data_IF_089596591212
#
_entry.id   IF_089596591212
#
_cell.length_a   1.000
_cell.length_b   1.000
_cell.length_c   1.000
_cell.angle_alpha   90.00
_cell.angle_beta   90.00
_cell.angle_gamma   90.00
#
_symmetry.space_group_name_H-M   'P 1'
#
loop_
_entity.id
_entity.type
_entity.pdbx_description
1 polymer ?
#
# COMPACT_ATOMS: atom_id res chain seq x y z
N UNK A 1 -33.44 27.63 18.07
CA UNK A 1 -32.30 27.38 16.60
C UNK A 1 -33.10 25.70 16.12
N UNK A 2 -33.64 25.45 15.08
CA UNK A 2 -33.60 24.04 15.03
C UNK A 2 -32.49 23.28 14.62
N UNK A 3 -32.48 22.15 15.29
CA UNK A 3 -31.52 21.47 15.37
C UNK A 3 -30.51 20.97 14.21
N UNK A 4 -30.76 21.12 13.07
CA UNK A 4 -30.29 20.94 11.61
C UNK A 4 -29.58 22.18 11.73
N UNK A 5 -29.73 23.15 12.12
CA UNK A 5 -29.52 24.19 11.57
C UNK A 5 -28.25 24.79 12.48
N UNK A 6 -28.43 24.51 13.87
CA UNK A 6 -27.37 24.20 14.73
C UNK A 6 -26.28 23.16 14.55
N UNK A 7 -26.44 22.11 14.11
CA UNK A 7 -25.69 20.93 13.44
C UNK A 7 -24.93 21.96 12.45
N UNK A 8 -25.20 22.65 11.44
CA UNK A 8 -24.47 23.10 10.33
C UNK A 8 -23.91 24.28 10.70
N UNK A 9 -23.95 25.26 11.18
CA UNK A 9 -23.23 25.83 12.34
C UNK A 9 -22.07 25.47 12.90
N UNK A 10 -22.34 24.10 13.79
CA UNK A 10 -21.32 23.69 14.60
C UNK A 10 -20.47 22.94 13.02
N UNK A 11 -20.95 22.70 12.11
CA UNK A 11 -19.76 22.17 11.37
C UNK A 11 -19.26 23.07 10.38
N UNK A 12 -19.51 24.18 10.00
CA UNK A 12 -18.99 25.43 9.86
C UNK A 12 -17.86 25.30 10.41
N UNK A 13 -18.02 25.60 11.67
CA UNK A 13 -16.73 25.74 12.46
C UNK A 13 -15.57 24.85 12.39
N UNK A 14 -15.92 23.48 12.00
CA UNK A 14 -15.00 22.29 11.98
C UNK A 14 -14.66 21.83 10.68
N UNK A 15 -15.04 22.87 9.53
CA UNK A 15 -14.74 22.78 8.18
C UNK A 15 -12.90 22.41 7.76
N UNK A 16 -12.54 23.31 8.35
CA UNK A 16 -11.05 23.34 8.32
C UNK A 16 -10.09 21.92 8.78
N UNK A 17 -10.73 21.36 10.13
CA UNK A 17 -10.89 20.16 10.80
C UNK A 17 -10.78 19.05 9.24
N UNK A 18 -12.30 19.06 8.68
CA UNK A 18 -12.36 17.99 7.74
C UNK A 18 -11.63 17.95 6.96
N UNK A 19 -11.81 19.51 6.18
CA UNK A 19 -10.53 19.63 5.30
C UNK A 19 -9.17 18.94 5.17
N UNK A 20 -8.41 19.30 6.22
CA UNK A 20 -7.11 19.14 6.79
C UNK A 20 -7.01 17.44 6.81
N UNK A 21 -7.73 16.88 7.68
CA UNK A 21 -7.86 15.14 7.61
C UNK A 21 -8.35 14.53 6.53
N UNK A 22 -9.00 15.19 5.53
CA UNK A 22 -9.15 14.80 4.42
C UNK A 22 -7.95 15.00 3.35
N UNK A 23 -6.97 16.01 3.53
CA UNK A 23 -6.21 16.07 2.52
C UNK A 23 -4.57 15.62 3.30
N UNK A 24 -4.74 15.35 4.68
CA UNK A 24 -3.72 14.28 5.42
C UNK A 24 -4.05 13.09 4.53
N UNK A 25 -5.25 12.25 4.84
CA UNK A 25 -5.60 10.90 4.09
C UNK A 25 -5.16 10.51 2.85
N UNK A 26 -5.56 11.66 1.95
CA UNK A 26 -4.99 11.50 0.96
C UNK A 26 -3.97 12.01 0.34
N UNK A 27 -2.78 11.88 0.96
CA UNK A 27 -1.30 12.25 1.04
C UNK A 27 -1.14 10.88 1.12
N UNK A 28 -1.34 10.82 1.83
CA UNK A 28 -0.98 9.46 2.87
C UNK A 28 -1.51 8.16 1.72
N UNK A 29 -2.36 8.21 1.22
CA UNK A 29 -3.43 7.24 0.46
C UNK A 29 -1.94 7.61 -1.12
N UNK A 30 -2.32 8.57 -1.65
CA UNK A 30 -1.63 9.19 -2.69
C UNK A 30 0.20 8.54 -2.58
N UNK A 31 0.57 8.66 -1.85
CA UNK A 31 2.30 8.17 -1.49
C UNK A 31 1.87 7.08 -1.38
N UNK A 32 1.35 5.90 -0.63
CA UNK A 32 1.23 4.41 -0.51
C UNK A 32 0.78 4.02 -2.17
N UNK A 33 0.00 4.65 -2.70
CA UNK A 33 -0.12 4.13 -4.25
C UNK A 33 0.67 4.06 -5.25
N UNK A 34 1.71 5.43 -5.03
CA UNK A 34 2.69 5.65 -6.09
C UNK A 34 3.96 4.91 -5.78
N UNK A 35 4.25 4.69 -4.14
CA UNK A 35 5.00 3.38 -3.56
C UNK A 35 4.98 2.16 -4.53
N UNK A 36 3.62 1.79 -4.07
CA UNK A 36 3.25 0.32 -4.25
C UNK A 36 3.31 0.26 -6.31
N UNK A 37 3.58 1.42 -6.60
CA UNK A 37 3.22 1.27 -8.26
C UNK A 37 2.18 0.89 -8.77
N UNK A 38 1.21 1.41 -8.22
CA UNK A 38 -0.54 1.68 -8.58
C UNK A 38 -0.53 3.02 -9.38
N UNK A 39 -1.04 2.98 -10.28
CA UNK A 39 -1.55 4.37 -11.02
C UNK A 39 -2.56 5.11 -10.20
N UNK A 40 -2.67 5.66 -9.92
CA UNK A 40 -4.01 6.92 -9.44
C UNK A 40 -4.04 8.30 -9.27
N UNK A 41 -4.89 8.91 -9.52
CA UNK A 41 -5.14 10.53 -8.94
C UNK A 41 -5.98 10.31 -7.48
N UNK A 42 -5.44 10.95 -6.41
CA UNK A 42 -6.16 11.02 -5.38
C UNK A 42 -6.61 12.51 -4.80
N UNK A 43 -8.06 12.75 -4.37
CA UNK A 43 -8.15 14.29 -4.37
C UNK A 43 -9.24 14.20 -2.98
N UNK A 44 -9.25 14.82 -2.36
CA UNK A 44 -10.19 15.27 -1.26
C UNK A 44 -10.78 16.36 -1.38
N UNK A 45 -12.33 16.15 -0.14
CA UNK A 45 -13.09 17.37 0.08
C UNK A 45 -13.67 17.08 1.33
N UNK A 46 -13.90 18.63 1.95
CA UNK A 46 -14.63 18.48 3.02
C UNK A 46 -16.09 18.72 2.12
N UNK A 47 -17.41 18.57 3.17
CA UNK A 47 -18.94 18.63 2.34
C UNK A 47 -18.86 19.97 2.45
N UNK A 48 -19.61 20.57 1.62
CA UNK A 48 -19.82 21.92 1.67
C UNK A 48 -21.15 22.18 2.12
N UNK A 49 -21.31 22.88 2.98
CA UNK A 49 -22.23 23.15 4.31
C UNK A 49 -23.53 23.48 3.64
N UNK A 50 -23.89 23.88 2.66
CA UNK A 50 -25.10 23.95 1.68
C UNK A 50 -25.45 22.32 1.41
N UNK A 51 -24.58 21.59 0.82
CA UNK A 51 -25.09 20.21 0.47
C UNK A 51 -25.14 19.65 1.65
N UNK A 52 -24.56 19.48 2.55
CA UNK A 52 -24.60 19.21 3.75
C UNK A 52 -26.09 19.24 4.09
N UNK A 53 -26.79 20.33 4.06
CA UNK A 53 -28.06 21.03 4.95
C UNK A 53 -29.12 19.79 4.03
N UNK A 54 -28.96 19.96 2.90
CA UNK A 54 -30.10 19.54 2.22
C UNK A 54 -29.91 17.90 1.97
N UNK A 55 -28.82 16.88 2.34
CA UNK A 55 -28.16 15.71 2.70
C UNK A 55 -29.42 15.15 3.98
N UNK A 56 -29.07 16.54 5.55
CA UNK A 56 -29.09 16.32 6.65
C UNK A 56 -30.83 16.10 6.27
N UNK A 57 -31.52 17.24 5.96
CA UNK A 57 -33.22 17.09 5.35
C UNK A 57 -33.59 16.12 4.94
N UNK A 58 -33.46 16.03 3.43
CA UNK A 58 -34.18 14.29 3.06
C UNK A 58 -33.40 13.17 3.79
N UNK A 59 -32.40 12.91 4.59
CA UNK A 59 -32.29 12.09 5.39
C UNK A 59 -33.39 11.56 6.28
N UNK A 60 -33.23 13.13 7.39
CA UNK A 60 -34.35 13.24 8.80
C UNK A 60 -36.12 12.93 7.86
N UNK A 61 -36.55 13.54 6.92
CA UNK A 61 -37.79 12.95 6.38
C UNK A 61 -37.91 11.96 6.06
N UNK A 62 -36.99 11.03 5.44
CA UNK A 62 -36.72 9.18 5.16
C UNK A 62 -37.06 8.50 6.86
N UNK A 63 -36.43 9.11 8.16
CA UNK A 63 -36.53 8.33 8.67
C UNK A 63 -37.42 8.52 9.53
N UNK A 64 -38.29 7.33 10.29
CA UNK A 64 -39.31 6.52 11.17
C UNK A 64 -39.20 8.04 12.40
N UNK A 65 -38.03 8.36 12.64
CA UNK A 65 -37.63 9.17 13.93
C UNK A 65 -37.01 10.23 13.82
N UNK A 66 -37.67 11.58 13.79
CA UNK A 66 -36.34 12.44 13.19
C UNK A 66 -35.20 12.74 14.56
N UNK A 67 -33.91 13.24 14.05
CA UNK A 67 -32.92 13.56 14.67
C UNK A 67 -33.30 13.53 16.08
N UNK A 68 -32.80 13.24 17.11
CA UNK A 68 -33.23 14.04 18.48
C UNK A 68 -31.84 14.65 19.03
N UNK A 69 -30.61 14.62 18.45
CA UNK A 69 -29.51 15.38 18.71
C UNK A 69 -28.24 15.26 18.07
N UNK A 70 -27.68 15.94 17.99
CA UNK A 70 -26.59 16.11 16.88
C UNK A 70 -25.31 14.43 17.16
N UNK A 71 -25.24 14.18 17.78
CA UNK A 71 -24.37 13.01 17.47
C UNK A 71 -25.14 11.90 16.29
N UNK A 72 -26.55 11.84 16.76
CA UNK A 72 -27.41 11.11 15.33
C UNK A 72 -26.97 11.85 14.28
N UNK A 73 -26.94 12.70 14.01
CA UNK A 73 -26.43 13.26 12.70
C UNK A 73 -24.85 13.15 12.33
N UNK A 74 -24.23 12.91 13.09
CA UNK A 74 -22.86 12.99 12.77
C UNK A 74 -22.19 10.87 12.69
N UNK A 75 -22.94 10.47 13.43
CA UNK A 75 -23.17 9.16 13.16
C UNK A 75 -23.49 8.95 11.49
N UNK A 76 -24.97 8.94 11.21
CA UNK A 76 -25.35 8.93 10.07
C UNK A 76 -24.88 9.26 8.96
N UNK A 77 -24.27 10.69 8.84
CA UNK A 77 -23.25 11.51 7.75
C UNK A 77 -22.23 11.07 7.58
N UNK A 78 -21.41 9.82 6.91
CA UNK A 78 -19.91 9.55 7.11
C UNK A 78 -19.08 10.64 6.26
N UNK A 79 -19.97 11.08 4.98
CA UNK A 79 -18.63 11.42 3.79
C UNK A 79 -19.07 12.83 4.32
N UNK A 80 -18.55 13.15 5.54
CA UNK A 80 -18.19 15.25 6.31
C UNK A 80 -17.09 15.54 5.80
N UNK A 81 -15.92 14.59 5.59
CA UNK A 81 -14.66 14.65 4.93
C UNK A 81 -14.52 13.47 3.69
N UNK A 82 -14.39 13.61 2.75
CA UNK A 82 -14.42 12.59 1.58
C UNK A 82 -12.96 12.27 0.66
N UNK A 83 -12.57 11.32 0.44
CA UNK A 83 -11.66 11.41 -0.14
C UNK A 83 -11.38 10.06 -1.91
N UNK A 84 -11.35 10.90 -2.87
CA UNK A 84 -11.37 10.16 -4.17
C UNK A 84 -10.40 8.89 -4.55
N UNK A 85 -10.11 7.97 -4.79
CA UNK A 85 -9.08 7.44 -5.75
C UNK A 85 -9.49 7.04 -6.93
N UNK A 86 -8.77 7.71 -8.18
CA UNK A 86 -9.22 7.53 -9.10
C UNK A 86 -8.11 7.14 -10.28
N UNK A 87 -8.49 5.16 -9.94
CA UNK A 87 -7.60 4.54 -10.45
C UNK A 87 -7.56 4.55 -12.14
N UNK A 88 -6.38 4.78 -13.04
CA UNK A 88 -5.83 4.56 -14.02
C UNK A 88 -6.87 3.33 -15.17
N UNK A 89 -6.19 2.12 -14.14
CA UNK A 89 -6.55 0.90 -14.71
C UNK A 89 -7.18 0.39 -13.68
N UNK A 90 -8.63 0.12 -14.18
CA UNK A 90 -9.61 -0.82 -12.97
C UNK A 90 -9.07 -2.09 -12.19
N UNK A 91 -8.10 -2.87 -13.07
CA UNK A 91 -7.63 -3.77 -12.49
C UNK A 91 -6.69 -4.15 -11.40
N UNK A 92 -6.75 -2.52 -11.26
CA UNK A 92 -5.76 -2.17 -9.73
C UNK A 92 -6.46 -2.33 -8.80
N UNK A 93 -8.07 -2.16 -8.97
CA UNK A 93 -9.07 -1.94 -7.80
C UNK A 93 -8.92 -2.98 -6.52
N UNK A 94 -8.43 -4.60 -6.64
CA UNK A 94 -8.57 -5.06 -5.86
C UNK A 94 -6.75 -5.12 -4.47
N UNK A 95 -5.56 -4.25 -5.51
CA UNK A 95 -4.64 -3.98 -4.68
C UNK A 95 -4.88 -2.97 -3.83
N UNK A 96 -5.47 -1.52 -4.56
CA UNK A 96 -6.01 -0.51 -3.84
C UNK A 96 -6.89 -0.77 -2.51
N UNK A 97 -7.70 -1.67 -2.37
CA UNK A 97 -8.38 -2.37 -1.48
C UNK A 97 -7.81 -2.73 -0.19
N UNK A 98 -6.49 -3.35 -0.59
CA UNK A 98 -5.55 -4.08 0.06
C UNK A 98 -5.12 -3.14 1.27
N UNK A 99 -4.44 -2.22 0.10
CA UNK A 99 -3.28 -0.50 0.43
C UNK A 99 -4.48 0.20 1.34
N UNK A 100 -5.79 0.35 0.92
CA UNK A 100 -6.54 1.17 1.91
C UNK A 100 -6.33 0.32 3.42
N UNK A 101 -6.71 -1.27 3.75
CA UNK A 101 -6.78 -1.68 4.92
C UNK A 101 -5.86 -1.63 5.21
N UNK A 102 -4.76 -1.46 4.93
CA UNK A 102 -3.44 -1.81 5.77
C UNK A 102 -3.15 -0.14 6.64
N UNK A 103 -3.29 0.94 5.52
CA UNK A 103 -3.04 2.29 5.74
C UNK A 103 -4.07 2.83 7.33
N UNK A 104 -5.38 2.57 7.00
CA UNK A 104 -6.59 3.03 7.71
C UNK A 104 -7.36 1.52 8.72
N UNK A 105 -7.82 2.17 9.47
CA UNK A 105 -9.04 1.70 10.46
C UNK A 105 -10.27 1.53 10.00
N UNK A 106 -10.54 0.32 8.91
CA UNK A 106 -11.71 0.65 8.28
C UNK A 106 -13.43 0.01 8.87
N UNK A 107 -14.31 1.08 8.82
CA UNK A 107 -15.54 0.69 10.00
C UNK A 107 -16.46 0.03 9.14
N UNK A 108 -16.67 0.27 8.02
CA UNK A 108 -17.31 -0.15 7.10
C UNK A 108 -16.96 -0.52 4.92
N UNK A 109 -17.68 -1.36 4.98
CA UNK A 109 -16.96 -1.52 3.09
C UNK A 109 -18.55 -1.21 2.33
N UNK A 110 -18.73 -1.26 1.53
CA UNK A 110 -20.11 -0.63 0.58
C UNK A 110 -18.99 -1.36 -0.63
N UNK A 111 -19.40 -1.90 -1.85
CA UNK A 111 -19.30 -2.46 -2.98
C UNK A 111 -20.38 -1.86 -3.55
N UNK A 112 -20.14 -1.11 -5.04
CA UNK A 112 -20.81 -0.59 -5.57
C UNK A 112 -20.96 -1.61 -7.38
N UNK A 113 -22.11 -2.15 -7.71
CA UNK A 113 -24.09 -1.84 -7.34
C UNK A 113 -24.07 -2.56 -6.38
N UNK A 114 -24.91 -2.11 -5.87
CA UNK A 114 -25.73 -2.89 -4.68
C UNK A 114 -26.21 -4.16 -5.45
N UNK A 115 -26.21 -5.33 -5.11
CA UNK A 115 -27.17 -6.30 -5.49
C UNK A 115 -28.69 -6.44 -5.54
N UNK A 116 -29.19 -5.50 -4.84
CA UNK A 116 -30.47 -5.50 -3.93
C UNK A 116 -31.27 -4.41 -4.42
N UNK A 117 -31.07 -3.52 -5.26
CA UNK A 117 -31.89 -2.89 -5.47
C UNK A 117 -32.34 -2.33 -7.45
N UNK A 118 -33.45 -3.14 -7.72
CA UNK A 118 -33.96 -3.08 -8.84
C UNK A 118 -33.98 -1.38 -9.24
N UNK A 119 -33.83 -0.88 -10.55
CA UNK A 119 -33.28 0.56 -11.09
C UNK A 119 -35.42 0.97 -11.20
N UNK A 120 -34.90 2.48 -10.94
CA UNK A 120 -36.63 2.91 -10.81
C UNK A 120 -36.97 3.04 -12.77
N UNK A 121 -35.90 2.23 -13.54
CA UNK A 121 -36.36 3.09 -14.71
C UNK A 121 -35.84 1.39 -15.02
N UNK A 122 -35.97 1.18 -16.84
CA UNK A 122 -35.52 0.00 -17.41
C UNK A 122 -33.82 0.97 -17.65
N UNK A 123 -32.84 0.05 -17.08
CA UNK A 123 -31.58 0.39 -16.98
C UNK A 123 -30.96 -1.32 -17.43
N UNK A 124 -30.08 -0.71 -18.75
CA UNK A 124 -29.59 -1.75 -19.24
C UNK A 124 -28.18 -2.40 -18.74
N UNK A 125 -27.65 -1.23 -18.12
CA UNK A 125 -26.03 -1.35 -17.72
C UNK A 125 -26.22 -1.45 -15.99
N UNK A 126 -24.95 -1.91 -15.56
CA UNK A 126 -24.89 -2.37 -14.12
C UNK A 126 -24.99 -0.98 -13.51
N UNK A 127 -24.79 0.22 -13.95
CA UNK A 127 -24.25 1.40 -13.19
C UNK A 127 -23.32 1.33 -12.62
N UNK A 128 -22.85 2.47 -11.57
CA UNK A 128 -21.95 3.01 -10.72
C UNK A 128 -20.75 1.68 -9.85
N UNK A 129 -19.61 1.51 -10.66
CA UNK A 129 -18.72 0.50 -10.36
C UNK A 129 -17.46 1.48 -9.34
N UNK A 130 -17.64 1.13 -8.01
CA UNK A 130 -16.58 1.67 -7.09
C UNK A 130 -16.99 0.69 -5.54
N UNK A 131 -15.70 0.78 -4.94
CA UNK A 131 -16.27 0.91 -3.37
C UNK A 131 -15.69 1.63 -2.48
N UNK A 132 -16.48 1.92 -1.59
CA UNK A 132 -16.68 3.09 -0.65
C UNK A 132 -16.31 2.11 0.81
N UNK A 133 -15.05 2.94 1.46
CA UNK A 133 -14.36 2.75 2.65
C UNK A 133 -15.14 3.97 4.04
N UNK A 134 -15.41 3.29 4.93
CA UNK A 134 -15.79 4.98 5.75
C UNK A 134 -14.49 3.92 7.03
N UNK A 135 -13.68 5.14 7.42
CA UNK A 135 -12.67 4.54 7.30
C UNK A 135 -11.67 5.73 8.67
N UNK A 136 -11.20 5.87 9.78
CA UNK A 136 -10.48 6.57 10.08
C UNK A 136 -8.69 6.14 10.30
N UNK A 137 -7.80 7.38 10.23
CA UNK A 137 -6.25 7.49 10.10
C UNK A 137 -6.03 6.57 11.48
N UNK A 138 -4.98 5.67 11.32
CA UNK A 138 -4.67 4.87 12.55
C UNK A 138 -3.89 5.93 13.26
N UNK A 139 -4.18 6.02 14.45
CA UNK A 139 -3.37 6.97 15.60
C UNK A 139 -1.46 6.88 15.37
N UNK A 140 -1.42 5.67 15.21
CA UNK A 140 0.36 5.56 15.10
C UNK A 140 0.71 6.01 13.83
N UNK A 141 0.17 5.93 12.88
CA UNK A 141 0.43 6.59 11.63
C UNK A 141 0.75 8.15 11.55
N UNK A 142 0.45 9.00 12.58
CA UNK A 142 -0.04 10.05 12.36
C UNK A 142 1.13 11.09 13.93
N UNK A 143 1.86 12.51 13.30
CA UNK A 143 2.53 12.82 14.05
C UNK A 143 1.75 13.36 15.41
N UNK A 144 2.46 13.28 16.15
CA UNK A 144 1.80 14.06 17.58
C UNK A 144 0.83 15.44 17.69
N UNK A 145 0.90 16.37 16.56
CA UNK A 145 0.07 17.62 15.87
C UNK A 145 -1.06 16.91 15.09
N UNK A 146 -1.05 15.79 14.63
CA UNK A 146 -1.81 15.59 13.61
C UNK A 146 -3.11 14.33 14.34
N UNK A 147 -2.71 13.45 15.63
CA UNK A 147 -3.65 12.85 16.62
C UNK A 147 -4.78 13.21 16.47
N UNK A 148 -5.23 14.61 16.47
CA UNK A 148 -6.80 15.02 16.53
C UNK A 148 -7.42 14.69 15.04
N UNK A 149 -6.79 14.51 14.04
CA UNK A 149 -7.14 14.40 12.56
C UNK A 149 -7.84 12.09 13.20
N UNK A 150 -7.00 11.64 13.94
CA UNK A 150 -7.88 10.10 14.15
C UNK A 150 -9.45 9.95 14.03
N UNK A 151 -9.60 11.11 15.22
CA UNK A 151 -10.78 10.92 15.17
C UNK A 151 -12.16 11.13 13.94
N UNK A 152 -11.34 11.89 12.95
CA UNK A 152 -11.87 12.04 11.49
C UNK A 152 -12.79 10.95 11.00
N UNK A 153 -14.06 10.46 10.56
CA UNK A 153 -14.60 9.54 9.71
C UNK A 153 -14.29 9.95 8.49
N UNK A 154 -13.57 9.38 7.55
CA UNK A 154 -13.27 9.78 6.17
C UNK A 154 -13.84 8.40 5.12
N UNK A 155 -14.96 8.82 4.43
CA UNK A 155 -15.22 8.04 3.10
C UNK A 155 -14.38 8.39 2.01
N UNK A 156 -13.49 7.00 1.80
CA UNK A 156 -12.67 6.80 0.63
C UNK A 156 -13.63 6.45 -0.20
N UNK A 157 -13.38 6.67 -1.92
CA UNK A 157 -14.38 6.32 -2.78
C UNK A 157 -13.19 5.78 -3.80
N UNK A 158 -13.16 4.50 -4.03
CA UNK A 158 -12.05 4.09 -5.17
C UNK A 158 -13.06 3.78 -6.53
N UNK A 159 -12.35 4.15 -6.87
CA UNK A 159 -13.35 3.83 -8.84
C UNK A 159 -12.16 3.79 -10.01
N UNK A 160 -12.65 3.73 -11.26
CA UNK A 160 -11.85 4.27 -12.40
C UNK A 160 -12.25 5.87 -12.19
N UNK A 161 -10.86 6.38 -13.44
CA UNK A 161 -11.40 7.65 -13.34
C UNK A 161 -12.44 7.77 -14.22
N UNK A 162 -13.01 6.95 -15.39
CA UNK A 162 -14.11 6.82 -16.35
C UNK A 162 -15.06 7.31 -15.64
N UNK A 163 -15.47 5.98 -14.30
CA UNK A 163 -16.63 5.89 -13.74
C UNK A 163 -16.18 6.92 -12.17
N UNK A 164 -15.67 7.86 -11.94
CA UNK A 164 -15.50 8.81 -11.13
C UNK A 164 -16.21 10.44 -12.47
N UNK A 165 -15.83 9.85 -14.05
CA UNK A 165 -16.37 10.84 -14.42
C UNK A 165 -17.53 11.10 -14.55
N UNK A 166 -18.46 9.66 -14.66
CA UNK A 166 -19.53 9.48 -14.88
C UNK A 166 -20.64 9.62 -13.98
N UNK A 167 -20.15 9.39 -12.70
CA UNK A 167 -20.72 9.32 -11.90
C UNK A 167 -20.93 10.65 -10.87
N UNK A 168 -19.89 11.82 -11.37
CA UNK A 168 -20.34 12.58 -11.20
C UNK A 168 -21.61 13.48 -12.19
N UNK A 169 -21.65 13.65 -13.79
CA UNK A 169 -22.32 13.66 -14.40
C UNK A 169 -23.79 12.99 -14.42
N UNK A 170 -23.96 11.54 -13.54
CA UNK A 170 -24.99 11.32 -12.99
C UNK A 170 -25.86 11.65 -12.02
N UNK A 171 -24.39 11.82 -10.88
CA UNK A 171 -25.20 12.74 -9.47
C UNK A 171 -25.53 14.00 -9.87
N UNK A 172 -25.01 14.83 -10.70
CA UNK A 172 -25.49 16.46 -11.07
C UNK A 172 -26.72 16.34 -11.87
N UNK A 173 -26.82 15.32 -12.38
CA UNK A 173 -28.32 15.51 -13.48
C UNK A 173 -29.39 14.44 -12.52
N UNK A 174 -29.06 13.77 -12.21
CA UNK A 174 -30.20 13.27 -11.17
C UNK A 174 -30.59 13.85 -10.16
N UNK A 175 -29.43 14.33 -9.35
CA UNK A 175 -29.93 14.89 -8.15
C UNK A 175 -29.91 16.36 -8.49
N UNK A 176 -29.89 16.87 -9.39
CA UNK A 176 -29.95 18.51 -9.60
C UNK A 176 -30.61 18.60 -11.23
N UNK A 177 -31.37 18.03 -11.34
CA UNK A 177 -31.84 18.67 -12.85
C UNK A 177 -32.49 20.63 -13.00
N UNK A 178 -31.31 21.14 -13.71
CA UNK A 178 -31.41 22.48 -13.98
C UNK A 178 -32.43 23.12 -14.15
N UNK A 179 -33.23 21.92 -14.52
CA UNK A 179 -35.16 22.09 -14.47
C UNK A 179 -36.17 20.92 -14.84
N UNK A 180 -36.72 21.23 -13.80
CA UNK A 180 -37.84 19.98 -14.31
C UNK A 180 -37.20 18.53 -13.33
N UNK A 181 -38.19 17.10 -13.80
CA UNK A 181 -37.51 15.55 -13.84
C UNK A 181 -36.72 15.55 -14.91
N UNK A 182 -35.41 14.65 -15.08
CA UNK A 182 -35.30 13.77 -16.22
C UNK A 182 -36.55 13.33 -16.80
N UNK A 183 -36.23 13.78 -18.19
CA UNK A 183 -37.10 12.78 -19.63
C UNK A 183 -36.49 10.90 -18.81
N UNK A 184 -37.29 10.73 -19.91
CA UNK A 184 -37.10 8.63 -20.07
C UNK A 184 -36.00 8.95 -20.55
N UNK A 185 -35.98 9.85 -22.12
CA UNK A 185 -35.04 9.85 -22.91
C UNK A 185 -34.13 10.00 -22.52
N UNK A 186 -33.93 11.16 -21.39
CA UNK A 186 -32.00 12.17 -20.99
C UNK A 186 -32.32 10.77 -20.04
N UNK A 187 -32.89 9.98 -19.14
CA UNK A 187 -32.34 9.01 -18.83
C UNK A 187 -31.61 7.59 -19.59
N UNK A 188 -32.33 7.14 -20.46
CA UNK A 188 -31.74 6.49 -22.02
C UNK A 188 -30.33 6.74 -22.29
N UNK A 189 -30.55 8.11 -22.38
CA UNK A 189 -28.84 8.64 -22.87
C UNK A 189 -28.19 8.45 -22.07
N UNK A 190 -28.40 8.78 -20.57
CA UNK A 190 -27.22 8.61 -19.24
C UNK A 190 -26.93 7.25 -19.06
N UNK A 191 -27.94 5.54 -19.52
CA UNK A 191 -27.61 4.49 -19.39
C UNK A 191 -26.81 4.71 -20.52
N UNK A 192 -26.99 4.86 -21.85
CA UNK A 192 -26.06 4.68 -23.06
C UNK A 192 -24.60 4.90 -22.52
N UNK A 193 -24.41 6.55 -21.79
CA UNK A 193 -23.24 6.76 -21.32
C UNK A 193 -22.49 6.11 -20.38
N UNK A 194 -23.35 5.29 -19.87
CA UNK A 194 -22.48 4.42 -18.48
C UNK A 194 -21.89 3.20 -19.63
N UNK A 195 -23.32 2.65 -20.45
CA UNK A 195 -22.67 1.44 -21.54
C UNK A 195 -20.98 1.89 -21.99
N UNK A 196 -21.12 3.39 -22.67
CA UNK A 196 -19.62 3.76 -23.41
C UNK A 196 -18.40 3.21 -22.31
N UNK A 197 -18.73 3.88 -21.12
CA UNK A 197 -17.89 3.83 -20.28
C UNK A 197 -17.47 2.48 -19.66
N UNK A 198 -18.49 1.45 -19.26
CA UNK A 198 -18.22 0.01 -19.11
C UNK A 198 -17.18 -0.33 -20.52
N UNK A 199 -17.72 -0.52 -21.33
CA UNK A 199 -17.01 -0.84 -22.65
C UNK A 199 -15.12 -0.28 -22.64
N UNK A 200 -14.99 1.44 -22.15
CA UNK A 200 -13.81 1.96 -21.63
C UNK A 200 -12.91 1.15 -20.82
N UNK A 201 -13.78 0.87 -19.51
CA UNK A 201 -12.84 0.22 -18.61
C UNK A 201 -12.62 -1.65 -18.90
N UNK A 202 -13.19 -2.17 -19.86
CA UNK A 202 -12.94 -3.57 -20.12
C UNK A 202 -11.97 -3.43 -21.19
N UNK A 203 -11.57 -1.79 -22.19
CA UNK A 203 -10.38 -1.84 -22.88
C UNK A 203 -9.28 -1.31 -22.31
N UNK A 204 -9.10 -0.75 -21.25
CA UNK A 204 -7.86 -0.54 -20.31
C UNK A 204 -7.72 -1.68 -19.30
N UNK A 205 -8.75 -2.51 -19.25
CA UNK A 205 -7.74 -3.96 -18.69
C UNK A 205 -7.06 -4.70 -19.37
N UNK A 206 -7.83 -4.72 -20.75
CA UNK A 206 -7.12 -5.44 -21.59
C UNK A 206 -5.63 -4.96 -22.46
N UNK A 207 -5.83 -3.39 -22.33
CA UNK A 207 -4.51 -3.03 -22.58
C UNK A 207 -3.62 -2.94 -21.08
N UNK A 208 -3.85 -2.90 -20.17
CA UNK A 208 -2.96 -3.10 -19.15
C UNK A 208 -2.68 -4.54 -19.02
N UNK A 209 -3.16 -5.81 -19.62
CA UNK A 209 -3.04 -6.97 -19.60
C UNK A 209 -1.76 -7.18 -20.73
N UNK A 210 -2.19 -6.49 -22.05
CA UNK A 210 -1.74 -6.78 -23.47
C UNK A 210 0.16 -6.28 -23.08
N UNK A 211 0.30 -4.82 -22.08
CA UNK A 211 1.14 -4.17 -21.90
C UNK A 211 2.13 -4.96 -20.78
N UNK A 212 1.45 -5.73 -19.88
CA UNK A 212 2.39 -6.89 -19.21
C UNK A 212 3.07 -7.81 -19.79
N UNK A 213 1.96 -8.66 -21.13
CA UNK A 213 2.91 -9.72 -21.55
C UNK A 213 4.38 -8.88 -22.53
N UNK A 214 4.10 -7.88 -23.49
CA UNK A 214 5.61 -7.22 -23.65
C UNK A 214 6.41 -7.00 -22.98
N UNK A 215 6.42 -6.49 -21.93
CA UNK A 215 7.64 -6.73 -20.67
C UNK A 215 7.66 -8.05 -20.67
N UNK A 216 7.08 -9.30 -20.06
CA UNK A 216 7.60 -10.48 -20.39
C UNK A 216 8.65 -10.62 -21.21
N UNK A 217 8.04 -10.75 -22.26
CA UNK A 217 8.79 -11.00 -24.20
C UNK A 217 9.78 -10.50 -24.65
N UNK A 218 10.00 -9.59 -23.52
CA UNK A 218 11.20 -8.52 -24.84
C UNK A 218 12.62 -8.24 -23.96
N UNK A 219 13.01 -9.03 -23.20
CA UNK A 219 13.87 -8.97 -21.92
C UNK A 219 14.49 -7.33 -21.85
N UNK A 220 13.31 -6.32 -21.96
CA UNK A 220 13.80 -5.01 -21.75
C UNK A 220 13.27 -4.34 -20.40
N UNK A 221 14.26 -3.75 -20.17
CA UNK A 221 14.52 -2.97 -19.01
C UNK A 221 13.06 -2.41 -18.64
N UNK A 222 12.83 -2.75 -17.66
CA UNK A 222 11.67 -1.89 -16.39
C UNK A 222 12.23 -0.14 -17.30
N UNK A 223 11.10 0.58 -17.64
CA UNK A 223 11.18 1.76 -17.81
C UNK A 223 10.52 2.34 -16.22
N UNK A 224 9.69 1.68 -15.71
CA UNK A 224 9.25 2.34 -14.41
C UNK A 224 8.34 1.49 -13.39
N UNK A 225 8.53 2.22 -12.26
CA UNK A 225 8.01 1.56 -11.06
C UNK A 225 6.86 0.84 -11.28
N UNK A 226 6.26 1.23 -12.24
CA UNK A 226 4.87 0.80 -12.35
C UNK A 226 5.06 -0.65 -13.29
N UNK A 227 6.42 -0.72 -14.16
CA UNK A 227 6.34 -1.88 -15.05
C UNK A 227 6.72 -3.15 -14.17
N UNK A 228 7.40 -2.52 -13.26
CA UNK A 228 8.06 -3.05 -12.14
C UNK A 228 6.65 -4.13 -11.26
N UNK A 229 6.00 -3.52 -10.86
CA UNK A 229 4.87 -3.79 -9.83
C UNK A 229 4.30 -4.29 -10.48
N UNK A 230 3.69 -4.30 -12.40
CA UNK A 230 3.06 -5.13 -12.57
C UNK A 230 3.69 -6.81 -12.84
N UNK A 231 4.82 -6.83 -13.48
CA UNK A 231 5.57 -7.87 -13.43
C UNK A 231 5.31 -8.21 -12.51
N UNK A 232 5.74 -7.98 -10.92
CA UNK A 232 6.35 -8.38 -9.78
C UNK A 232 4.80 -9.05 -9.13
N UNK A 233 2.97 -8.28 -9.45
CA UNK A 233 2.59 -9.04 -9.19
C UNK A 233 1.74 -10.28 -9.87
N UNK A 234 2.33 -9.64 -11.32
CA UNK A 234 1.99 -11.24 -12.02
C UNK A 234 2.51 -12.38 -11.82
N UNK A 235 4.07 -11.84 -11.52
CA UNK A 235 4.64 -13.29 -11.32
C UNK A 235 4.10 -13.97 -9.80
N UNK A 236 3.94 -13.25 -8.64
CA UNK A 236 3.66 -13.55 -7.72
C UNK A 236 2.10 -14.22 -7.99
N UNK A 237 0.70 -13.61 -8.38
CA UNK A 237 -0.27 -14.08 -8.73
C UNK A 237 -0.59 -16.02 -9.17
N UNK A 238 0.90 -15.84 -10.36
CA UNK A 238 0.82 -16.75 -11.12
C UNK A 238 2.06 -18.13 -10.56
N UNK A 239 2.47 -17.99 -9.70
CA UNK A 239 3.13 -18.76 -9.14
C UNK A 239 2.93 -19.38 -7.60
N UNK A 240 2.20 -18.73 -6.58
CA UNK A 240 2.20 -18.50 -5.61
C UNK A 240 0.53 -18.45 -4.93
N UNK A 241 0.00 -19.07 -3.89
CA UNK A 241 -1.63 -19.49 -4.00
C UNK A 241 -1.62 -17.95 -2.56
N UNK A 242 -2.75 -17.16 -2.39
CA UNK A 242 -3.27 -16.97 -1.80
C UNK A 242 -2.50 -17.56 -0.21
N UNK A 243 -3.00 -18.44 0.05
CA UNK A 243 -2.24 -19.21 1.41
C UNK A 243 -0.94 -19.09 1.49
N UNK A 244 -0.26 -18.87 0.84
CA UNK A 244 1.40 -19.20 0.92
C UNK A 244 1.68 -17.93 0.89
N UNK A 245 1.29 -16.48 0.62
CA UNK A 245 2.00 -15.33 0.37
C UNK A 245 0.78 -14.25 0.59
N UNK A 246 1.34 -13.22 1.59
CA UNK A 246 0.38 -12.10 1.55
C UNK A 246 0.93 -10.92 0.59
N UNK A 247 0.39 -10.80 -0.49
CA UNK A 247 0.47 -9.49 -1.39
C UNK A 247 0.49 -8.42 -1.12
N UNK A 248 0.76 -7.68 0.19
CA UNK A 248 1.60 -6.59 0.52
C UNK A 248 2.64 -6.11 -0.12
N UNK A 249 2.23 -5.08 -1.49
CA UNK A 249 3.84 -4.70 -2.15
C UNK A 249 4.65 -4.15 -1.84
N UNK A 250 4.51 -3.08 -1.33
CA UNK A 250 5.48 -2.05 -0.33
C UNK A 250 5.86 -1.08 -1.14
N UNK A 251 7.22 -0.49 -1.12
CA UNK A 251 7.86 0.43 -1.66
C UNK A 251 8.73 -0.36 -2.95
N UNK A 252 7.34 -0.35 -4.06
CA UNK A 252 7.99 -0.46 -5.43
C UNK A 252 9.11 0.15 -6.29
N UNK A 253 8.85 1.38 -5.44
CA UNK A 253 9.88 2.71 -6.19
C UNK A 253 11.18 2.31 -5.65
N UNK A 254 11.42 2.10 -4.43
CA UNK A 254 12.63 1.82 -3.94
C UNK A 254 13.18 1.25 -4.67
N UNK A 255 12.78 -0.08 -4.54
CA UNK A 255 13.23 -1.76 -5.00
C UNK A 255 13.71 -1.65 -6.97
N UNK A 256 12.72 -0.32 -7.36
CA UNK A 256 13.20 0.01 -8.79
C UNK A 256 14.05 0.58 -8.99
N UNK A 257 14.57 1.85 -8.17
CA UNK A 257 15.64 2.80 -7.64
C UNK A 257 17.31 1.91 -7.78
N UNK A 258 16.83 0.92 -6.50
CA UNK A 258 17.58 -0.39 -6.33
C UNK A 258 17.94 -0.62 -7.76
N UNK A 259 17.56 -1.52 -8.45
CA UNK A 259 17.50 -2.43 -9.12
C UNK A 259 18.54 -1.49 -10.27
N UNK A 260 17.29 -0.82 -10.36
CA UNK A 260 18.43 0.51 -11.84
C UNK A 260 19.81 0.66 -11.43
N UNK A 261 20.29 1.35 -10.16
CA UNK A 261 21.32 1.88 -9.56
C UNK A 261 22.13 0.18 -10.19
N UNK A 262 22.09 -0.65 -9.78
CA UNK A 262 22.81 -2.10 -9.51
C UNK A 262 22.72 -2.18 -11.30
N UNK A 263 22.11 -1.93 -11.96
CA UNK A 263 22.00 -2.75 -13.42
C UNK A 263 21.59 -3.95 -13.45
N UNK A 264 20.36 -4.39 -12.74
CA UNK A 264 19.60 -5.31 -12.90
C UNK A 264 18.37 -5.28 -13.36
N UNK A 265 17.77 -4.30 -14.12
CA UNK A 265 16.91 -3.79 -14.44
C UNK A 265 15.99 -4.20 -15.57
N UNK A 266 16.12 -5.93 -15.79
CA UNK A 266 15.99 -6.54 -16.86
C UNK A 266 14.56 -7.99 -16.18
N UNK A 267 13.87 -8.51 -16.94
CA UNK A 267 13.47 -9.80 -16.33
C UNK A 267 14.64 -10.25 -16.20
N UNK A 268 15.31 -10.55 -17.02
CA UNK A 268 16.44 -11.79 -16.99
C UNK A 268 17.77 -12.03 -15.47
N UNK A 269 17.20 -10.54 -15.32
CA UNK A 269 18.32 -10.53 -13.85
C UNK A 269 17.51 -10.28 -12.66
N UNK A 270 16.22 -10.05 -12.96
CA UNK A 270 15.31 -9.85 -11.43
C UNK A 270 14.80 -11.41 -11.26
N UNK A 271 14.53 -12.21 -12.34
CA UNK A 271 13.53 -13.67 -12.57
C UNK A 271 14.58 -14.61 -11.48
N UNK A 272 16.31 -14.55 -11.77
CA UNK A 272 16.75 -15.41 -10.44
C UNK A 272 16.21 -15.00 -9.33
N UNK A 273 16.54 -13.80 -8.94
CA UNK A 273 16.61 -13.13 -7.82
C UNK A 273 14.75 -13.57 -6.95
N UNK A 274 13.85 -13.88 -8.05
CA UNK A 274 12.97 -14.15 -7.09
C UNK A 274 12.47 -15.62 -7.33
N UNK A 275 12.80 -16.36 -8.04
CA UNK A 275 13.52 -17.62 -7.83
C UNK A 275 14.28 -18.21 -6.57
N UNK A 276 15.36 -17.05 -5.87
CA UNK A 276 15.79 -17.59 -4.88
C UNK A 276 15.04 -17.01 -3.88
N UNK A 277 13.98 -16.06 -3.49
CA UNK A 277 13.47 -15.58 -2.28
C UNK A 277 12.53 -16.33 -1.91
N UNK A 278 12.23 -17.22 -1.19
CA UNK A 278 11.24 -17.39 0.11
C UNK A 278 10.35 -16.76 0.62
N UNK A 279 9.49 -16.41 0.08
CA UNK A 279 8.38 -15.27 0.21
C UNK A 279 7.65 -16.21 1.20
N UNK A 280 7.99 -15.24 2.34
CA UNK A 280 7.03 -15.69 3.80
C UNK A 280 6.12 -14.67 4.62
N UNK A 281 5.11 -15.12 5.02
CA UNK A 281 3.95 -14.18 5.79
C UNK A 281 4.79 -13.79 6.70
N UNK A 282 5.44 -12.87 6.52
CA UNK A 282 6.15 -12.58 8.40
C UNK A 282 5.48 -10.81 7.87
N UNK A 283 6.35 -9.56 8.65
CA UNK A 283 5.82 -8.55 8.85
C UNK A 283 6.41 -7.41 7.57
N UNK A 284 7.29 -8.31 6.78
CA UNK A 284 7.99 -7.84 5.35
C UNK A 284 6.92 -7.68 4.29
N UNK A 285 7.19 -6.83 3.56
CA UNK A 285 5.91 -6.58 1.91
C UNK A 285 7.44 -7.20 1.49
N UNK A 286 6.48 -7.44 0.19
CA UNK A 286 7.01 -7.94 -1.15
C UNK A 286 8.54 -7.65 -1.34
N UNK A 287 8.56 -6.11 -1.42
CA UNK A 287 9.67 -5.20 -1.74
C UNK A 287 10.98 -5.40 -1.34
N UNK A 288 10.37 -5.95 0.46
CA UNK A 288 11.47 -5.68 1.40
C UNK A 288 12.14 -6.84 1.47
N UNK A 289 10.97 -8.04 1.19
CA UNK A 289 11.86 -9.68 0.75
C UNK A 289 13.01 -9.72 -0.24
N UNK A 290 12.01 -9.23 -1.52
CA UNK A 290 13.15 -8.61 -2.72
C UNK A 290 14.70 -8.25 -2.63
N UNK A 291 14.73 -7.12 -1.90
CA UNK A 291 15.56 -6.06 -1.80
C UNK A 291 16.66 -6.73 -0.96
N UNK A 292 16.16 -7.37 0.39
CA UNK A 292 17.20 -8.49 1.32
C UNK A 292 17.67 -9.31 0.07
N UNK A 293 17.06 -10.12 -0.42
CA UNK A 293 18.09 -11.20 -1.49
C UNK A 293 18.80 -10.52 -2.14
N UNK A 294 18.42 -9.32 -2.68
CA UNK A 294 19.39 -8.31 -3.80
C UNK A 294 20.82 -7.95 -2.67
N UNK A 295 20.88 -7.56 -1.70
CA UNK A 295 21.84 -7.16 -1.33
C UNK A 295 22.81 -7.99 -0.02
N UNK A 296 21.90 -9.20 0.30
CA UNK A 296 22.74 -10.20 1.00
C UNK A 296 24.03 -10.10 0.74
N UNK A 297 25.18 -10.11 1.67
CA UNK A 297 26.35 -10.69 1.82
C UNK A 297 27.01 -9.72 1.09
N UNK A 298 26.41 -8.49 0.17
CA UNK A 298 27.59 -7.80 -0.41
C UNK A 298 27.70 -6.33 0.13
N UNK A 299 28.80 -6.43 0.59
CA UNK A 299 28.93 -4.53 0.89
C UNK A 299 28.64 -3.48 0.09
N UNK A 300 28.90 -3.44 -1.51
CA UNK A 300 28.70 -2.83 -2.09
C UNK A 300 27.26 -2.71 -2.31
N UNK A 301 26.33 -3.29 -2.37
CA UNK A 301 24.79 -3.67 -2.83
C UNK A 301 23.80 -2.60 -1.53
N UNK A 302 24.72 -3.67 -0.17
CA UNK A 302 23.95 -2.41 0.99
C UNK A 302 24.61 -0.98 0.82
N UNK A 303 25.72 -0.92 1.02
CA UNK A 303 26.31 0.55 0.44
C UNK A 303 24.79 1.47 0.01
N UNK A 304 24.54 1.34 -1.49
CA UNK A 304 23.85 1.74 -2.33
C UNK A 304 22.35 1.85 -2.10
N UNK A 305 22.10 0.75 -1.29
CA UNK A 305 20.48 1.00 -0.73
C UNK A 305 20.57 1.74 0.23
N UNK A 306 21.93 1.97 1.29
CA UNK A 306 21.81 2.83 2.28
C UNK A 306 21.69 4.23 2.07
N UNK A 307 22.44 4.03 0.53
CA UNK A 307 22.85 5.92 0.02
C UNK A 307 20.71 6.02 -0.04
N UNK A 308 20.57 5.21 -1.32
CA UNK A 308 19.08 5.10 -1.34
C UNK A 308 17.72 5.81 -0.59
N UNK A 309 17.98 5.15 0.64
CA UNK A 309 17.40 5.29 2.25
C UNK A 309 17.57 6.57 3.24
N UNK A 310 18.73 7.21 2.86
CA UNK A 310 19.65 7.96 3.90
C UNK A 310 18.91 9.26 3.09
N UNK A 311 18.02 9.61 2.48
CA UNK A 311 17.03 10.82 2.14
C UNK A 311 15.79 10.91 2.49
N UNK A 312 15.78 9.86 3.68
CA UNK A 312 14.40 10.15 4.73
C UNK A 312 14.76 9.97 5.91
N UNK A 313 15.13 11.37 6.93
CA UNK A 313 15.96 11.57 7.79
C UNK A 313 15.25 10.81 8.99
N UNK A 314 15.33 10.07 10.12
CA UNK A 314 14.67 9.58 10.85
C UNK A 314 15.20 8.58 12.03
N UNK A 315 16.35 9.22 12.48
CA UNK A 315 17.00 8.53 13.20
C UNK A 315 17.97 9.53 13.97
N UNK A 316 18.00 9.73 15.20
CA UNK A 316 19.45 10.32 16.09
C UNK A 316 20.72 10.01 15.91
N UNK A 317 21.44 11.07 15.94
CA UNK A 317 23.17 10.59 14.85
C UNK A 317 23.87 9.17 15.86
N UNK A 318 23.13 8.97 17.03
CA UNK A 318 24.08 8.16 17.83
C UNK A 318 23.38 6.42 17.46
N UNK A 319 21.94 6.76 16.68
CA UNK A 319 21.53 5.22 16.70
C UNK A 319 22.00 4.91 14.86
N UNK A 320 22.19 5.66 13.93
CA UNK A 320 22.87 5.80 12.95
C UNK A 320 24.57 5.27 13.09
N UNK A 321 25.28 5.63 13.94
CA UNK A 321 26.57 5.35 13.75
C UNK A 321 26.24 4.06 14.27
N UNK A 322 25.43 3.42 15.38
CA UNK A 322 25.42 1.98 16.27
C UNK A 322 24.70 1.30 14.81
N UNK A 323 23.67 1.50 13.72
CA UNK A 323 23.42 0.64 12.76
C UNK A 323 24.28 1.00 11.65
N UNK A 324 25.45 1.46 11.67
CA UNK A 324 26.66 1.77 10.61
C UNK A 324 27.49 0.33 11.03
N UNK A 325 27.97 0.87 12.45
CA UNK A 325 28.73 -0.47 12.86
C UNK A 325 28.33 -1.64 12.75
N UNK A 326 27.20 -2.12 13.52
CA UNK A 326 26.43 -3.34 13.03
C UNK A 326 26.60 -3.72 11.93
N UNK A 327 26.22 -3.31 10.74
CA UNK A 327 26.51 -3.38 9.13
C UNK A 327 27.65 -3.45 9.40
N UNK A 328 28.66 -3.36 9.34
CA UNK A 328 30.18 -3.20 9.11
C UNK A 328 30.40 -4.69 9.56
N UNK A 329 29.97 -5.33 10.59
CA UNK A 329 30.42 -6.43 11.17
C UNK A 329 29.60 -7.28 10.63
N UNK A 330 28.07 -7.31 10.36
CA UNK A 330 26.99 -8.16 9.46
C UNK A 330 27.46 -8.51 8.48
N UNK A 331 27.70 -7.60 7.94
CA UNK A 331 28.00 -8.17 6.03
C UNK A 331 28.78 -8.74 6.47
N UNK A 332 30.11 -8.99 6.38
CA UNK A 332 31.06 -9.84 6.25
C UNK A 332 30.51 -11.17 6.79
N UNK A 333 29.60 -11.54 8.01
CA UNK A 333 29.59 -12.69 9.00
C UNK A 333 28.26 -13.24 7.77
N UNK A 334 27.31 -12.49 7.30
CA UNK A 334 26.55 -13.07 6.56
C UNK A 334 26.66 -13.73 4.72
N UNK A 335 28.04 -13.15 4.51
CA UNK A 335 28.55 -13.48 3.40
C UNK A 335 29.33 -15.06 3.95
N UNK A 336 30.14 -14.61 4.62
CA UNK A 336 30.50 -15.89 5.15
C UNK A 336 29.10 -17.28 5.58
N UNK A 337 28.49 -17.06 6.16
CA UNK A 337 26.82 -17.66 6.19
C UNK A 337 26.29 -18.23 5.00
N UNK A 338 26.92 -17.26 3.71
CA UNK A 338 25.81 -17.70 2.47
C UNK A 338 26.90 -18.78 1.65
N UNK A 339 28.34 -18.53 2.09
CA UNK A 339 29.52 -19.47 1.76
C UNK A 339 29.23 -20.79 2.32
N UNK A 340 28.89 -21.18 3.42
CA UNK A 340 28.78 -22.22 4.30
C UNK A 340 27.55 -23.30 3.81
N UNK A 341 26.50 -22.18 3.61
CA UNK A 341 25.30 -22.10 3.52
C UNK A 341 25.04 -23.27 2.29
N UNK A 342 25.72 -22.38 0.99
CA UNK A 342 26.01 -23.04 -0.22
C UNK A 342 27.34 -23.93 -0.77
N UNK A 343 27.81 -24.61 -0.08
CA UNK A 343 29.08 -25.32 0.54
C UNK A 343 28.74 -26.49 -0.55
N UNK A 344 27.71 -27.25 -0.57
CA UNK A 344 26.94 -28.21 -1.41
C UNK A 344 26.15 -28.20 -2.37
N UNK A 345 26.02 -26.99 -3.11
CA UNK A 345 25.04 -26.69 -3.94
C UNK A 345 25.02 -25.30 -5.04
N UNK A 346 26.32 -25.87 -5.66
CA UNK A 346 26.40 -24.67 -6.81
C UNK A 346 25.31 -24.06 -7.77
N UNK A 347 24.14 -24.32 -7.66
CA UNK A 347 22.54 -23.67 -8.03
C UNK A 347 22.19 -22.47 -7.09
N UNK A 348 22.69 -22.67 -5.86
CA UNK A 348 22.04 -22.04 -4.90
C UNK A 348 22.92 -20.70 -4.56
N UNK A 349 22.33 -19.50 -5.53
CA UNK A 349 22.89 -17.96 -5.20
C UNK A 349 21.75 -17.54 -4.49
N UNK A 350 22.10 -17.32 -2.99
CA UNK A 350 21.28 -16.68 -2.35
C UNK A 350 21.61 -16.11 -1.60
N UNK A 351 20.56 -15.70 -0.28
CA UNK A 351 20.93 -15.46 1.36
C UNK A 351 20.87 -16.93 1.80
N UNK A 352 21.31 -17.11 2.75
CA UNK A 352 21.27 -18.49 3.84
C UNK A 352 20.13 -19.04 4.19
N UNK A 353 20.04 -19.93 4.38
CA UNK A 353 18.73 -20.63 5.03
C UNK A 353 19.19 -21.34 6.45
N UNK A 354 18.28 -20.68 7.57
CA UNK A 354 18.79 -21.32 8.74
C UNK A 354 18.25 -22.51 9.11
N UNK A 355 17.53 -23.06 8.35
CA UNK A 355 16.95 -24.58 8.30
C UNK A 355 17.90 -25.90 7.40
N UNK A 356 18.39 -24.95 6.38
CA UNK A 356 19.75 -25.87 5.57
C UNK A 356 21.15 -25.81 6.48
N UNK A 357 21.31 -24.83 7.38
CA UNK A 357 22.21 -24.63 8.34
C UNK A 357 22.03 -25.55 9.11
N UNK A 358 21.04 -25.63 10.07
CA UNK A 358 20.34 -26.42 11.37
C UNK A 358 20.30 -28.01 10.78
N UNK A 359 20.11 -28.29 9.64
CA UNK A 359 20.31 -29.60 8.74
C UNK A 359 21.73 -29.87 8.25
N UNK A 360 22.68 -29.08 8.24
CA UNK A 360 23.69 -29.59 7.78
C UNK A 360 24.51 -30.01 8.90
N UNK A 361 24.15 -29.75 10.04
CA UNK A 361 24.23 -30.05 11.78
C UNK A 361 25.88 -29.49 11.88
N UNK A 362 25.98 -28.51 10.83
CA UNK A 362 28.04 -27.98 11.46
C UNK A 362 27.99 -26.44 12.11
N UNK A 363 26.88 -26.12 13.02
CA UNK A 363 26.90 -25.10 13.99
C UNK A 363 25.98 -25.46 14.75
N UNK A 364 26.48 -25.12 15.83
CA UNK A 364 26.12 -25.47 17.27
C UNK A 364 24.63 -24.85 16.98
N UNK A 365 23.55 -25.11 18.20
CA UNK A 365 22.18 -24.72 18.46
C UNK A 365 22.30 -23.32 19.56
N UNK A 366 23.31 -22.74 19.92
CA UNK A 366 23.23 -21.33 20.65
C UNK A 366 24.15 -20.36 19.04
N UNK A 367 24.89 -20.84 18.66
CA UNK A 367 25.15 -20.51 17.11
C UNK A 367 24.29 -20.32 16.13
N UNK A 368 23.26 -21.12 16.03
CA UNK A 368 21.92 -20.59 14.92
C UNK A 368 20.61 -19.95 16.12
N UNK A 369 20.76 -19.51 17.39
CA UNK A 369 19.84 -18.91 17.83
C UNK A 369 20.68 -17.54 17.89
N UNK A 370 21.84 -17.38 17.83
CA UNK A 370 22.60 -15.89 17.71
C UNK A 370 22.24 -15.70 16.33
N UNK A 371 22.34 -16.63 15.16
CA UNK A 371 22.01 -15.90 13.81
C UNK A 371 20.49 -15.33 13.76
N UNK A 372 20.09 -15.68 14.07
CA UNK A 372 18.33 -16.33 14.10
C UNK A 372 18.08 -14.55 14.71
N UNK A 373 18.46 -14.36 15.95
CA UNK A 373 18.49 -12.80 16.78
C UNK A 373 18.97 -11.74 15.47
N UNK A 374 20.94 -11.75 15.18
CA UNK A 374 21.51 -11.18 14.46
C UNK A 374 20.24 -10.53 12.98
N UNK A 375 20.13 -11.79 12.60
CA UNK A 375 18.95 -11.42 11.18
C UNK A 375 18.03 -10.73 11.31
N UNK A 376 17.18 -11.37 13.05
CA UNK A 376 15.80 -10.04 13.28
C UNK A 376 16.87 -8.65 13.12
N UNK A 377 17.48 -8.35 13.90
CA UNK A 377 17.71 -7.40 14.49
C UNK A 377 18.18 -6.34 12.81
N UNK A 378 19.08 -6.97 12.04
CA UNK A 378 19.14 -6.83 10.69
C UNK A 378 18.06 -6.55 10.10
N UNK A 379 16.77 -6.86 9.85
CA UNK A 379 16.12 -6.65 9.06
C UNK A 379 15.22 -5.43 10.19
N UNK A 380 14.91 -5.28 11.33
CA UNK A 380 14.25 -3.75 11.64
C UNK A 380 15.41 -3.20 11.19
N UNK A 381 16.79 -2.81 11.45
CA UNK A 381 17.45 -1.56 11.12
C UNK A 381 16.81 -1.34 9.29
N UNK A 382 17.22 -2.24 8.50
CA UNK A 382 17.38 -2.02 7.19
C UNK A 382 15.70 -1.62 6.68
N UNK A 383 14.61 -2.29 7.59
CA UNK A 383 13.52 -2.00 7.43
C UNK A 383 12.83 -0.65 7.52
N UNK A 384 13.10 -0.32 9.00
CA UNK A 384 12.70 0.63 9.77
C UNK A 384 11.31 0.18 10.28
N UNK A 385 11.30 -1.17 10.55
CA UNK A 385 10.16 -1.78 11.42
C UNK A 385 9.66 -1.62 12.85
N UNK A 386 10.91 -0.99 13.48
CA UNK A 386 11.31 -0.91 14.98
C UNK A 386 12.70 -0.26 14.86
N UNK A 387 12.94 0.72 15.12
CA UNK A 387 14.20 1.13 15.66
C UNK A 387 15.06 1.27 17.12
N UNK A 388 15.87 0.07 17.42
CA UNK A 388 16.44 0.15 18.69
C UNK A 388 17.04 1.26 19.15
N UNK A 389 16.72 1.08 20.52
CA UNK A 389 18.23 1.96 20.88
C UNK A 389 19.70 1.65 21.05
N UNK A 390 20.72 2.68 20.73
CA UNK A 390 21.80 2.69 20.16
C UNK A 390 22.71 1.66 20.72
N UNK A 391 22.43 1.30 21.96
CA UNK A 391 23.08 0.26 22.79
C UNK A 391 22.79 -1.13 22.53
N UNK A 392 21.61 -1.34 22.48
CA UNK A 392 21.06 -2.97 22.09
C UNK A 392 21.95 -2.92 20.76
N UNK A 393 21.79 -1.98 19.32
CA UNK A 393 22.58 -2.09 18.13
C UNK A 393 23.45 -2.03 18.58
N UNK A 394 24.26 -1.38 19.18
CA UNK A 394 26.05 -1.71 19.19
C UNK A 394 25.98 -3.40 19.60
N UNK A 395 25.09 -3.68 21.10
CA UNK A 395 25.20 -4.96 21.29
C UNK A 395 25.43 -5.96 20.08
N UNK A 396 23.91 -5.96 19.01
CA UNK A 396 24.16 -6.75 18.32
C UNK A 396 25.01 -6.52 17.27
N UNK A 397 26.20 -5.69 17.13
CA UNK A 397 26.97 -5.47 16.34
C UNK A 397 28.09 -6.45 17.16
N UNK A 398 28.86 -6.56 18.22
CA UNK A 398 29.75 -6.62 18.84
C UNK A 398 29.21 -8.19 19.21
N UNK A 399 27.98 -9.12 19.04
CA UNK A 399 27.96 -10.43 18.87
C UNK A 399 27.80 -10.89 17.70
N UNK A 400 28.15 -10.16 16.17
CA UNK A 400 28.09 -10.34 14.95
C UNK A 400 29.87 -10.76 14.90
N UNK A 401 30.41 -9.69 15.47
CA UNK A 401 32.12 -9.60 15.35
C UNK A 401 32.38 -11.15 16.46
N UNK A 402 32.16 -11.40 16.95
CA UNK A 402 32.44 -12.42 17.64
C UNK A 402 32.08 -13.62 17.10
N UNK A 403 30.83 -13.73 16.55
CA UNK A 403 30.25 -15.01 15.90
C UNK A 403 31.02 -14.99 14.46
N UNK A 404 31.57 -13.97 13.88
CA UNK A 404 32.39 -13.55 12.51
C UNK A 404 33.54 -14.26 13.04
N UNK A 405 34.46 -13.93 14.30
CA UNK A 405 35.41 -14.43 14.61
C UNK A 405 35.45 -16.01 15.05
N UNK A 406 34.57 -16.51 15.60
CA UNK A 406 34.60 -17.61 15.87
C UNK A 406 33.96 -18.77 14.44
N UNK A 407 33.34 -18.14 13.43
CA UNK A 407 33.16 -19.20 12.43
C UNK A 407 34.09 -19.39 11.52
N UNK A 408 34.70 -18.26 11.31
CA UNK A 408 35.98 -17.35 10.83
C UNK A 408 37.28 -18.49 10.84
N UNK A 409 37.52 -18.87 12.46
CA UNK A 409 38.34 -20.08 12.78
C UNK A 409 37.67 -21.35 12.52
N UNK A 410 36.50 -21.37 12.24
CA UNK A 410 35.86 -22.77 11.88
C UNK A 410 36.13 -22.85 10.14
N UNK A 411 35.59 -22.27 9.92
CA UNK A 411 35.63 -22.26 8.09
C UNK A 411 36.31 -21.17 7.65
N UNK A 412 37.42 -21.82 7.56
CA UNK A 412 38.36 -20.74 6.68
C UNK A 412 38.37 -20.55 5.43
N UNK A 413 38.68 -19.81 4.70
CA UNK A 413 38.41 -19.02 3.50
C UNK A 413 38.98 -19.92 2.46
#
# INVERSE_FOLDING_TARGET
MDLINQFIENYKRKLNFYEAAGRLAARQLEASLQSAGIRAMVTSRAKAPGRLKSKVLIRNSRRAVPYKNMREIYEDIADLSGVRVSLYFPGDRDKTDSLVCDLFTVLETKQFPEQSKPPTYNKRFSGYWANHYRARMREDSLEPSQKKYAEARIEIQVASVLMHAWSEVEHDLVYKPLQGTLSDEELAILDELNGLVLAGEIALERLQSAGNERVRNKNAAFSSQYELASYLYNYLSNNFRPEDIELRMGNIELLFRLISRLKMNTVKEIQPVLKSVKFEKDRRNISQQIIDQIITGNEKRYAIYQELRDGREGGGEDSRQAASYFFSQWVPLERMLNRISNRNSQKLRGAFNINTLNRMNVLDKDCLNRIVSLRKSRNMLIHDIEVPEADFITKQGDEARELLEKLGEQFPS
#
